data_IF_036012015531
#
_entry.id   IF_036012015531
#
_cell.length_a   1.000
_cell.length_b   1.000
_cell.length_c   1.000
_cell.angle_alpha   90.00
_cell.angle_beta   90.00
_cell.angle_gamma   90.00
#
_symmetry.space_group_name_H-M   'P 1'
#
loop_
_entity.id
_entity.type
_entity.pdbx_description
1 polymer ?
#
# COMPACT_ATOMS: atom_id res chain seq x y z
N UNK A 1 -5.75 34.59 -26.66
CA UNK A 1 -5.57 33.08 -25.86
C UNK A 1 -5.26 32.97 -24.96
N UNK A 2 -4.98 33.09 -23.09
CA UNK A 2 -4.88 33.19 -22.20
C UNK A 2 -4.01 31.99 -22.43
N UNK A 3 -2.88 31.65 -21.82
CA UNK A 3 -2.51 30.55 -21.42
C UNK A 3 -3.02 30.19 -20.04
N UNK A 4 -3.68 29.38 -19.13
CA UNK A 4 -3.70 29.66 -17.90
C UNK A 4 -2.56 28.60 -17.64
N UNK A 5 -2.08 29.54 -16.49
CA UNK A 5 -0.45 28.65 -15.40
C UNK A 5 -0.82 28.15 -14.88
N UNK A 6 -1.07 26.44 -14.32
CA UNK A 6 -1.64 25.65 -13.38
C UNK A 6 -0.85 26.74 -12.38
N UNK A 7 -1.40 27.34 -11.27
CA UNK A 7 -0.59 27.57 -10.08
C UNK A 7 -0.33 26.41 -9.17
N UNK A 8 1.04 26.36 -8.92
CA UNK A 8 1.69 25.16 -8.02
C UNK A 8 1.20 25.94 -7.13
N UNK A 9 0.21 24.69 -6.03
CA UNK A 9 -0.14 25.04 -4.86
C UNK A 9 1.37 25.39 -4.19
N UNK A 10 1.50 26.61 -3.91
CA UNK A 10 2.97 26.54 -2.75
C UNK A 10 2.32 25.74 -1.48
N UNK A 11 3.32 24.56 -1.23
CA UNK A 11 2.96 24.09 0.41
C UNK A 11 3.10 25.42 1.51
N UNK A 12 2.94 25.52 2.08
CA UNK A 12 3.37 26.28 3.61
C UNK A 12 3.96 25.93 4.97
N UNK A 13 4.18 24.40 4.43
CA UNK A 13 5.22 23.64 4.74
C UNK A 13 6.41 24.21 5.33
N UNK A 14 6.99 24.39 6.24
CA UNK A 14 8.27 24.84 6.82
C UNK A 14 9.42 23.81 6.56
N UNK A 15 9.91 23.60 5.68
CA UNK A 15 10.90 22.47 5.64
C UNK A 15 12.50 22.70 5.74
N UNK A 16 13.49 23.89 6.95
CA UNK A 16 14.02 24.54 6.78
C UNK A 16 15.26 23.24 7.85
N UNK A 17 14.25 22.80 8.79
CA UNK A 17 14.94 21.98 9.23
C UNK A 17 14.99 19.99 8.92
N UNK A 18 14.04 19.84 7.65
CA UNK A 18 14.27 18.69 8.03
C UNK A 18 15.12 17.89 7.48
N UNK A 19 15.08 16.18 7.33
CA UNK A 19 16.35 15.64 7.04
C UNK A 19 16.62 15.05 5.78
N UNK A 20 17.68 15.09 5.53
CA UNK A 20 17.50 14.02 4.32
C UNK A 20 18.12 12.90 4.55
N UNK A 21 16.73 11.93 3.81
CA UNK A 21 17.43 10.60 3.48
C UNK A 21 17.05 10.26 2.34
N UNK A 22 17.74 8.70 2.14
CA UNK A 22 18.36 8.04 0.97
C UNK A 22 17.27 6.78 1.13
N UNK A 23 16.20 6.49 0.18
CA UNK A 23 15.54 4.85 -0.21
C UNK A 23 15.77 4.45 -1.14
N UNK A 24 16.36 3.12 -1.26
CA UNK A 24 16.73 2.84 -2.76
C UNK A 24 17.58 3.51 -3.92
N UNK A 25 17.20 4.22 -4.09
CA UNK A 25 17.55 5.15 -5.53
C UNK A 25 17.32 6.74 -5.78
N UNK A 26 16.58 6.99 -4.61
CA UNK A 26 16.05 8.19 -4.34
C UNK A 26 15.90 8.92 -2.84
N UNK A 27 16.18 9.98 -2.73
CA UNK A 27 16.11 10.75 -2.07
C UNK A 27 15.18 12.13 -1.70
N UNK A 28 14.73 12.43 -0.21
CA UNK A 28 13.60 12.23 0.19
C UNK A 28 14.09 12.85 1.48
N UNK A 29 13.37 14.28 1.76
CA UNK A 29 13.26 15.37 2.98
C UNK A 29 11.94 14.33 3.72
N UNK A 30 12.33 14.46 4.65
CA UNK A 30 11.48 13.90 6.10
C UNK A 30 11.36 15.02 6.98
N UNK A 31 10.28 15.40 7.64
CA UNK A 31 10.42 16.43 9.03
C UNK A 31 11.02 15.80 10.16
N UNK A 32 11.48 16.24 11.60
CA UNK A 32 12.83 16.20 12.41
C UNK A 32 11.64 14.57 13.33
N UNK A 33 10.86 14.81 13.29
CA UNK A 33 10.13 13.68 14.37
C UNK A 33 10.12 12.52 13.76
N UNK A 34 9.69 12.42 12.52
CA UNK A 34 10.22 11.16 11.80
C UNK A 34 11.92 11.22 11.81
N UNK A 35 12.48 11.39 12.23
CA UNK A 35 14.47 11.67 12.52
C UNK A 35 14.47 10.26 13.28
N UNK A 36 15.69 9.99 12.69
CA UNK A 36 16.67 9.12 13.86
C UNK A 36 15.88 7.21 13.83
N UNK A 37 15.17 7.43 12.21
CA UNK A 37 14.92 5.69 11.93
C UNK A 37 16.26 5.04 11.69
N UNK A 38 15.74 3.86 11.28
CA UNK A 38 16.78 2.65 10.80
C UNK A 38 16.69 2.77 9.05
N UNK A 39 17.84 2.77 8.45
CA UNK A 39 17.96 3.15 7.38
C UNK A 39 18.31 1.59 6.49
N UNK A 40 17.86 1.33 5.96
CA UNK A 40 18.17 -0.48 5.02
C UNK A 40 18.07 -0.41 4.30
N UNK A 41 19.00 0.52 3.13
CA UNK A 41 19.48 0.54 1.54
C UNK A 41 17.71 0.52 0.78
N UNK A 42 17.04 -0.05 1.22
CA UNK A 42 15.66 -0.25 0.48
C UNK A 42 14.61 0.64 1.29
N UNK A 43 14.60 0.82 2.48
CA UNK A 43 13.62 1.29 3.68
C UNK A 43 14.40 2.46 4.42
N UNK A 44 13.26 3.10 4.79
CA UNK A 44 13.34 3.71 6.15
C UNK A 44 12.77 3.75 7.10
N UNK A 45 12.33 3.04 8.50
CA UNK A 45 11.46 3.08 8.91
C UNK A 45 12.09 3.62 10.82
N UNK A 46 10.89 4.47 11.18
CA UNK A 46 11.25 4.65 12.25
C UNK A 46 11.15 4.01 13.64
N UNK A 47 10.31 3.62 13.96
CA UNK A 47 9.83 2.72 14.84
C UNK A 47 9.50 1.30 14.12
N UNK A 48 8.38 1.47 13.22
CA UNK A 48 8.14 0.69 12.47
C UNK A 48 7.07 1.23 11.39
N UNK A 49 6.81 0.53 10.45
CA UNK A 49 5.98 0.94 9.28
C UNK A 49 4.79 1.51 10.09
N UNK A 50 3.75 1.32 10.73
CA UNK A 50 2.67 1.96 11.23
C UNK A 50 2.74 3.29 12.14
N UNK A 51 3.99 3.40 12.78
CA UNK A 51 4.33 4.85 12.94
C UNK A 51 4.82 5.61 11.57
N UNK A 52 5.80 4.97 10.90
CA UNK A 52 6.60 5.86 10.22
C UNK A 52 7.18 4.79 9.51
N UNK A 53 6.80 4.87 7.81
CA UNK A 53 7.59 3.88 6.89
C UNK A 53 7.71 4.93 5.69
N UNK A 54 8.89 4.93 4.90
CA UNK A 54 8.88 5.05 3.15
C UNK A 54 9.85 3.98 2.51
N UNK A 55 9.09 2.63 2.01
CA UNK A 55 9.59 1.26 1.33
C UNK A 55 9.83 1.54 0.52
N UNK A 56 10.42 1.26 -0.23
CA UNK A 56 10.76 0.66 -2.17
C UNK A 56 10.22 -0.46 -2.00
N UNK A 57 9.55 -0.55 -2.86
CA UNK A 57 8.93 -1.69 -3.70
C UNK A 57 9.47 -1.85 -5.04
N UNK A 58 10.88 -2.70 -4.73
CA UNK A 58 12.18 -2.68 -5.55
C UNK A 58 11.50 -3.76 -7.15
N UNK A 59 10.23 -4.65 -6.89
CA UNK A 59 9.94 -5.34 -7.95
C UNK A 59 8.17 -5.92 -7.59
N UNK A 60 7.77 -6.83 -8.44
CA UNK A 60 6.72 -6.98 -8.97
C UNK A 60 6.27 -7.63 -8.00
N UNK A 61 6.85 -8.41 -6.93
CA UNK A 61 6.97 -9.22 -6.02
C UNK A 61 6.92 -8.45 -4.40
N UNK A 62 7.26 -7.96 -4.61
CA UNK A 62 7.36 -6.79 -3.35
C UNK A 62 6.43 -6.10 -3.15
N UNK A 63 6.20 -5.18 -4.50
CA UNK A 63 4.69 -4.56 -4.56
C UNK A 63 3.34 -5.12 -4.66
N UNK A 64 3.30 -6.18 -5.20
CA UNK A 64 2.16 -7.50 -4.98
C UNK A 64 2.12 -8.02 -3.81
N UNK A 65 3.20 -8.22 -2.83
CA UNK A 65 3.16 -8.43 -1.40
C UNK A 65 2.26 -7.46 -0.83
N UNK A 66 3.15 -5.85 -0.84
CA UNK A 66 2.73 -5.17 0.45
C UNK A 66 1.63 -4.41 -0.09
N UNK A 67 1.03 -3.96 -1.59
CA UNK A 67 0.10 -3.49 -2.32
C UNK A 67 -1.15 -4.28 -2.39
N UNK A 68 -0.57 -5.37 -2.79
CA UNK A 68 -1.87 -6.46 -2.84
C UNK A 68 -2.83 -6.81 -1.15
N UNK A 69 -1.60 -6.80 -0.15
CA UNK A 69 -1.84 -7.35 0.82
C UNK A 69 -2.81 -6.14 1.74
N UNK A 70 -2.28 -4.87 1.48
CA UNK A 70 -3.22 -3.81 1.95
C UNK A 70 -4.34 -3.37 1.59
N UNK A 71 -4.23 -3.04 -0.14
CA UNK A 71 -5.65 -3.11 -1.03
C UNK A 71 -6.78 -4.84 -0.64
N UNK A 72 -6.19 -5.30 0.04
CA UNK A 72 -7.31 -6.71 -0.14
C UNK A 72 -8.19 -6.42 1.94
N UNK A 73 -7.04 -5.86 2.50
CA UNK A 73 -7.03 -6.00 4.07
C UNK A 73 -8.86 -5.29 4.47
N UNK A 74 -9.31 -6.21 5.21
CA UNK A 74 -10.49 -6.09 5.97
C UNK A 74 -10.96 -4.99 6.84
N UNK A 75 -9.89 -4.02 7.30
CA UNK A 75 -9.63 -3.23 8.32
C UNK A 75 -9.55 -1.68 7.27
N UNK A 76 -9.67 -2.15 5.80
CA UNK A 76 -9.40 -0.72 4.91
C UNK A 76 -11.27 -0.36 5.12
N UNK A 77 -11.31 0.97 5.02
CA UNK A 77 -12.52 1.90 5.52
C UNK A 77 -12.14 2.57 4.48
N UNK A 78 -11.46 3.58 3.82
CA UNK A 78 -11.62 4.21 2.64
C UNK A 78 -10.18 4.38 1.87
N UNK A 79 -10.33 4.60 0.35
CA UNK A 79 -8.95 4.67 -0.61
C UNK A 79 -9.64 5.45 -1.60
N UNK A 80 -8.28 6.70 -1.67
CA UNK A 80 -8.38 7.90 -2.31
C UNK A 80 -7.52 7.91 -3.27
N UNK A 81 -7.66 8.39 -4.48
CA UNK A 81 -6.75 9.14 -5.83
C UNK A 81 -6.30 10.19 -6.02
N UNK A 82 -4.88 10.70 -5.94
CA UNK A 82 -4.75 12.15 -5.74
C UNK A 82 -3.43 12.16 -6.68
N UNK A 83 -3.24 13.86 -6.73
CA UNK A 83 -1.81 14.07 -7.58
C UNK A 83 -1.21 14.57 -6.52
N UNK A 84 0.18 14.56 -6.63
CA UNK A 84 0.80 15.63 -5.52
C UNK A 84 2.20 15.45 -6.42
N UNK A 85 2.64 16.91 -6.33
CA UNK A 85 4.23 17.37 -7.19
C UNK A 85 4.66 16.58 -8.27
N UNK A 86 3.47 16.26 -9.25
CA UNK A 86 3.69 15.41 -10.47
C UNK A 86 3.77 14.10 -10.60
N UNK A 87 3.10 13.52 -9.14
CA UNK A 87 3.25 11.94 -8.91
C UNK A 87 1.56 11.97 -9.21
N UNK A 88 0.89 10.31 -9.71
CA UNK A 88 -0.34 9.78 -9.38
C UNK A 88 -0.01 8.81 -8.07
N UNK A 89 -1.30 9.43 -7.59
CA UNK A 89 -0.67 8.26 -6.15
C UNK A 89 -1.99 8.19 -5.69
N UNK A 90 -1.74 7.09 -4.55
CA UNK A 90 -3.37 6.13 -4.20
C UNK A 90 -2.84 5.67 -2.48
N UNK A 91 -3.78 6.51 -1.72
CA UNK A 91 -3.74 6.65 -0.35
C UNK A 91 -5.10 4.95 -0.21
N UNK A 92 -4.69 4.38 1.32
CA UNK A 92 -5.07 3.16 1.65
C UNK A 92 -5.27 3.95 2.42
N UNK A 93 -7.05 3.51 3.74
CA UNK A 93 -6.74 4.41 5.15
C UNK A 93 -7.35 2.88 5.57
N UNK A 94 -6.66 2.79 6.63
CA UNK A 94 -7.27 1.33 7.78
C UNK A 94 -7.19 1.82 9.01
N UNK A 95 -8.31 0.98 10.19
CA UNK A 95 -7.86 1.03 11.27
C UNK A 95 -7.27 -0.05 11.61
N UNK A 96 -6.31 -0.04 12.05
CA UNK A 96 -4.53 -1.29 12.11
C UNK A 96 -5.41 -2.08 13.98
N UNK A 97 -6.17 -2.81 13.67
CA UNK A 97 -6.53 -3.17 15.52
C UNK A 97 -4.57 -3.92 16.30
N UNK A 98 -3.40 -4.10 15.43
CA UNK A 98 -2.44 -4.40 16.00
C UNK A 98 -1.79 -3.31 16.28
N UNK A 99 -1.68 -2.21 16.15
CA UNK A 99 -1.17 -1.18 17.42
C UNK A 99 -2.65 -0.48 17.40
N UNK A 100 -3.44 -0.34 17.06
CA UNK A 100 -4.95 0.40 17.83
C UNK A 100 -4.63 1.77 17.51
N UNK A 101 -4.95 2.42 16.56
CA UNK A 101 -4.59 3.86 15.99
C UNK A 101 -4.94 3.80 14.38
N UNK A 102 -5.46 4.87 13.35
CA UNK A 102 -5.44 4.27 11.76
C UNK A 102 -4.11 4.71 11.32
N UNK A 103 -4.16 4.23 10.33
CA UNK A 103 -2.57 3.91 9.30
C UNK A 103 -3.03 4.24 7.77
N UNK A 104 -2.78 5.15 7.41
CA UNK A 104 -2.32 5.68 5.99
C UNK A 104 -0.96 5.08 5.22
N UNK A 105 -1.48 4.08 4.02
CA UNK A 105 -0.42 3.51 3.17
C UNK A 105 -0.69 4.80 1.88
N UNK A 106 0.33 5.60 1.47
CA UNK A 106 0.24 6.40 0.26
C UNK A 106 1.25 5.59 -1.00
N UNK A 107 0.90 5.12 -1.94
CA UNK A 107 1.25 4.72 -2.93
C UNK A 107 1.80 5.83 -4.10
N UNK A 108 3.24 5.94 -4.84
CA UNK A 108 3.33 6.47 -5.43
C UNK A 108 4.75 5.55 -6.49
N UNK A 109 5.02 7.08 -7.32
CA UNK A 109 6.20 5.99 -8.44
C UNK A 109 7.05 7.20 -8.26
N UNK A 110 8.49 6.90 -8.10
CA UNK A 110 9.59 8.14 -8.76
C UNK A 110 10.40 7.36 -8.98
N UNK A 111 11.56 7.91 -9.68
CA UNK A 111 12.42 7.02 -10.41
C UNK A 111 12.37 5.59 -11.13
N UNK A 112 11.48 5.15 -11.28
CA UNK A 112 10.81 3.72 -12.02
C UNK A 112 10.65 2.91 -10.76
N UNK A 113 10.48 3.24 -9.71
CA UNK A 113 10.24 2.72 -8.20
C UNK A 113 9.25 2.40 -7.32
N UNK A 114 8.05 2.15 -7.46
CA UNK A 114 6.90 2.36 -6.37
C UNK A 114 7.66 2.22 -5.03
N UNK A 115 6.72 3.25 -4.09
CA UNK A 115 7.17 3.50 -2.94
C UNK A 115 6.14 3.52 -2.14
N UNK A 116 5.85 2.69 -1.07
CA UNK A 116 4.93 3.01 -0.04
C UNK A 116 5.32 4.44 1.27
N UNK A 117 5.05 4.92 1.42
CA UNK A 117 4.88 5.80 2.57
C UNK A 117 3.73 5.60 3.49
N UNK A 118 4.09 4.87 4.84
CA UNK A 118 3.20 4.91 5.56
C UNK A 118 3.30 5.00 6.72
N UNK A 119 2.61 5.56 7.55
CA UNK A 119 2.00 7.06 8.87
C UNK A 119 1.21 6.67 10.02
N UNK A 120 0.94 6.90 11.19
CA UNK A 120 -0.23 7.08 12.10
C UNK A 120 -0.61 8.29 11.58
N UNK A 121 -1.89 7.91 10.93
CA UNK A 121 -2.83 8.89 10.08
C UNK A 121 -3.79 8.65 9.46
N UNK A 122 -4.62 9.53 9.67
CA UNK A 122 -6.19 8.81 8.56
C UNK A 122 -6.32 10.28 7.54
N UNK A 123 -5.54 10.98 7.13
CA UNK A 123 -5.31 11.74 5.94
C UNK A 123 -4.16 12.17 5.33
N UNK A 124 -3.89 12.32 3.99
CA UNK A 124 -2.60 12.89 3.39
C UNK A 124 -3.11 14.55 3.72
N UNK A 125 -2.49 14.90 4.57
CA UNK A 125 -1.83 16.06 4.92
C UNK A 125 -0.74 17.11 4.02
N UNK A 126 -0.53 18.36 4.00
CA UNK A 126 0.50 18.82 3.55
C UNK A 126 2.04 18.39 3.73
N UNK A 127 1.88 17.99 4.69
CA UNK A 127 3.43 17.37 4.83
C UNK A 127 3.37 16.23 4.48
N UNK A 128 2.58 15.46 4.75
CA UNK A 128 2.82 13.96 3.25
C UNK A 128 3.02 14.38 1.92
N UNK A 129 1.98 15.07 1.57
CA UNK A 129 2.43 15.41 0.28
C UNK A 129 3.90 16.22 -0.36
N UNK A 130 4.30 17.01 0.83
CA UNK A 130 5.87 17.45 0.50
C UNK A 130 6.98 16.76 0.65
N UNK A 131 6.81 15.71 1.77
CA UNK A 131 7.54 14.68 1.48
C UNK A 131 7.80 13.38 0.07
N UNK A 132 6.59 13.36 -0.43
CA UNK A 132 6.15 12.69 -1.70
C UNK A 132 6.93 14.27 -3.04
N UNK A 133 6.37 15.18 -2.79
CA UNK A 133 6.47 16.20 -3.95
C UNK A 133 8.40 16.20 -4.04
N UNK A 134 9.14 15.87 -2.49
CA UNK A 134 10.85 16.41 -2.43
C UNK A 134 11.26 14.86 -3.67
N UNK A 135 10.61 13.74 -4.03
CA UNK A 135 11.18 12.60 -5.20
C UNK A 135 11.34 13.35 -6.40
N UNK A 136 11.70 13.29 -7.53
CA UNK A 136 11.63 13.20 -8.25
C UNK A 136 10.72 12.29 -9.31
N UNK A 137 9.91 13.52 -10.12
CA UNK A 137 8.48 13.45 -10.47
C UNK A 137 8.30 11.59 -10.98
N UNK A 138 7.10 11.12 -11.18
CA UNK A 138 6.74 10.06 -11.77
C UNK A 138 7.46 10.16 -13.17
N UNK A 139 7.70 9.11 -13.79
CA UNK A 139 7.84 8.79 -15.21
C UNK A 139 6.49 7.66 -15.73
N UNK A 140 5.52 7.41 -15.04
CA UNK A 140 4.59 6.26 -15.30
C UNK A 140 3.50 7.93 -15.47
N UNK A 141 2.49 7.61 -16.57
CA UNK A 141 1.18 7.81 -16.92
C UNK A 141 0.32 7.57 -15.60
N UNK A 142 -0.95 8.51 -15.30
CA UNK A 142 -2.34 7.59 -14.49
C UNK A 142 -2.39 6.64 -14.81
N UNK A 143 -2.67 5.98 -16.25
CA UNK A 143 -3.14 4.45 -17.18
C UNK A 143 -2.03 3.91 -16.53
N UNK A 144 -0.86 4.01 -16.89
CA UNK A 144 0.34 3.59 -16.71
C UNK A 144 0.29 2.69 -15.11
N UNK A 145 0.37 3.39 -14.46
CA UNK A 145 0.50 3.21 -13.00
C UNK A 145 -0.69 2.86 -11.95
N UNK A 146 -1.90 3.18 -12.49
CA UNK A 146 -3.22 2.27 -12.51
C UNK A 146 -3.39 0.98 -13.14
N UNK A 147 -2.65 0.49 -13.87
CA UNK A 147 -2.44 -0.86 -14.78
C UNK A 147 -1.68 -1.81 -13.78
N UNK A 148 -0.71 -0.84 -13.21
CA UNK A 148 0.45 -1.58 -12.57
C UNK A 148 0.19 -2.26 -11.23
N UNK A 149 -0.83 -1.11 -10.68
CA UNK A 149 -1.52 -1.65 -9.10
C UNK A 149 -2.82 -2.70 -9.49
N UNK A 150 -3.60 -2.39 -10.32
CA UNK A 150 -4.39 -3.06 -10.36
C UNK A 150 -4.04 -4.86 -10.99
N UNK A 151 -2.84 -5.01 -11.60
CA UNK A 151 -2.44 -6.49 -12.09
C UNK A 151 -1.62 -6.93 -10.34
N UNK A 152 -1.02 -5.78 -9.67
CA UNK A 152 0.08 -6.40 -8.62
C UNK A 152 -1.24 -6.75 -7.16
N UNK A 153 -2.67 -6.52 -7.35
CA UNK A 153 -3.76 -6.58 -6.86
C UNK A 153 -4.11 -8.23 -6.87
N UNK A 154 -4.67 -8.24 -8.80
CA UNK A 154 -4.86 -9.36 -8.87
C UNK A 154 -4.37 -10.43 -8.62
N UNK A 155 -2.80 -10.13 -9.12
CA UNK A 155 -1.83 -11.84 -8.91
C UNK A 155 -1.96 -11.73 -7.21
N UNK A 156 -2.20 -10.59 -6.26
CA UNK A 156 -1.97 -11.05 -5.14
C UNK A 156 -3.49 -11.93 -4.74
N UNK A 157 -4.66 -11.48 -5.18
CA UNK A 157 -5.70 -12.60 -4.99
C UNK A 157 -6.03 -13.69 -5.22
N UNK A 158 -5.29 -14.22 -6.57
CA UNK A 158 -4.92 -15.23 -7.33
C UNK A 158 -4.02 -15.85 -5.99
N UNK A 159 -2.93 -15.62 -5.47
CA UNK A 159 -1.64 -16.21 -4.89
C UNK A 159 -2.34 -16.54 -3.75
N UNK A 160 -3.10 -16.05 -2.94
CA UNK A 160 -4.28 -16.19 -2.01
C UNK A 160 -5.32 -17.52 -2.34
N UNK A 161 -5.82 -17.14 -3.32
CA UNK A 161 -6.48 -18.15 -3.51
C UNK A 161 -5.91 -19.55 -3.78
N UNK A 162 -4.78 -19.81 -4.13
CA UNK A 162 -4.40 -20.93 -4.64
C UNK A 162 -3.66 -21.60 -3.56
N UNK A 163 -3.27 -20.69 -2.79
CA UNK A 163 -2.79 -21.21 -0.93
C UNK A 163 -3.96 -21.37 -0.24
N UNK A 164 -5.02 -21.36 -0.18
CA UNK A 164 -6.08 -21.29 0.06
C UNK A 164 -6.50 -22.83 -0.20
N UNK A 165 -6.82 -23.26 -1.33
CA UNK A 165 -6.98 -24.45 -2.50
C UNK A 165 -5.97 -25.55 -1.86
N UNK A 166 -4.35 -25.24 -2.24
CA UNK A 166 -3.88 -25.89 -1.82
C UNK A 166 -3.67 -26.73 -0.10
N UNK A 167 -3.63 -25.96 0.75
CA UNK A 167 -4.10 -25.91 2.04
C UNK A 167 -5.23 -27.07 2.44
N UNK A 168 -6.52 -26.57 1.80
CA UNK A 168 -7.70 -27.50 1.71
C UNK A 168 -7.55 -28.79 1.24
N UNK A 169 -7.07 -28.74 0.19
CA UNK A 169 -6.54 -30.35 -0.43
C UNK A 169 -6.01 -30.61 0.30
N UNK A 170 -4.58 -30.33 1.01
CA UNK A 170 -4.01 -31.00 2.36
C UNK A 170 -4.63 -31.86 3.38
N UNK A 171 -5.29 -30.29 3.90
CA UNK A 171 -6.39 -31.00 4.89
C UNK A 171 -7.33 -32.38 4.36
N UNK A 172 -8.09 -32.08 3.50
CA UNK A 172 -9.16 -33.08 3.11
C UNK A 172 -8.35 -34.60 2.58
N UNK A 173 -6.59 -34.49 2.47
CA UNK A 173 -5.50 -35.67 2.00
C UNK A 173 -5.14 -35.77 3.53
N UNK A 174 -4.98 -34.87 4.72
CA UNK A 174 -4.69 -35.94 6.13
C UNK A 174 -6.22 -36.47 6.88
N UNK A 175 -6.93 -35.98 6.49
CA UNK A 175 -8.49 -35.86 7.36
C UNK A 175 -9.08 -36.95 6.59
N UNK A 176 -8.71 -37.46 4.99
CA UNK A 176 -8.96 -38.71 4.47
C UNK A 176 -8.01 -39.79 4.77
N UNK A 177 -7.03 -39.58 5.75
CA UNK A 177 -6.09 -41.16 6.15
C UNK A 177 -6.92 -41.11 7.51
N UNK A 178 -7.19 -39.60 8.42
CA UNK A 178 -7.53 -40.05 9.79
C UNK A 178 -8.59 -40.23 10.14
N UNK A 179 -9.49 -40.62 9.43
CA UNK A 179 -11.24 -41.32 9.19
C UNK A 179 -11.48 -42.11 8.72
N UNK A 180 -11.43 -43.20 8.74
CA UNK A 180 -12.26 -44.27 9.45
C UNK A 180 -12.71 -43.80 10.51
N UNK A 181 -14.32 -43.60 10.56
CA UNK A 181 -14.80 -42.84 11.63
C UNK A 181 -15.69 -41.25 11.89
N UNK A 182 -16.80 -41.09 11.91
CA UNK A 182 -17.14 -40.37 12.42
C UNK A 182 -17.61 -39.17 11.20
N UNK A 183 -18.82 -38.80 10.95
CA UNK A 183 -19.84 -37.85 10.92
C UNK A 183 -19.55 -36.40 11.58
N UNK A 184 -19.54 -35.08 10.59
CA UNK A 184 -20.12 -33.90 11.72
C UNK A 184 -19.91 -33.00 10.44
N UNK A 185 -20.72 -32.11 9.65
CA UNK A 185 -20.93 -30.88 9.45
C UNK A 185 -19.96 -29.86 9.07
N UNK A 186 -19.35 -29.34 8.01
CA UNK A 186 -18.70 -28.29 7.28
C UNK A 186 -18.70 -27.99 6.05
N UNK A 187 -19.50 -27.07 5.89
CA UNK A 187 -19.71 -26.74 4.55
C UNK A 187 -20.19 -25.21 4.25
N UNK A 188 -20.14 -24.71 5.02
CA UNK A 188 -20.82 -23.05 4.93
C UNK A 188 -19.75 -22.41 4.93
N UNK A 189 -17.90 -22.07 4.56
CA UNK A 189 -17.36 -21.24 4.70
C UNK A 189 -16.56 -20.98 3.26
N UNK A 190 -16.91 -21.71 2.34
CA UNK A 190 -17.10 -21.73 0.94
C UNK A 190 -17.47 -20.02 0.41
N UNK A 191 -19.04 -20.27 0.73
CA UNK A 191 -19.83 -19.19 0.11
C UNK A 191 -19.51 -17.97 0.70
N UNK A 192 -19.16 -17.76 1.70
CA UNK A 192 -19.64 -16.18 2.67
C UNK A 192 -18.04 -15.24 1.77
N UNK A 193 -17.24 -15.42 1.01
CA UNK A 193 -16.24 -14.59 0.43
C UNK A 193 -15.96 -14.25 -0.72
N UNK A 194 -16.80 -15.37 -1.47
CA UNK A 194 -17.20 -15.62 -3.08
C UNK A 194 -18.01 -14.31 -3.44
N UNK A 195 -19.14 -13.89 -2.61
CA UNK A 195 -19.40 -13.10 -2.97
C UNK A 195 -19.68 -11.67 -3.05
N UNK A 196 -18.91 -11.67 -1.89
CA UNK A 196 -18.83 -10.12 -1.09
C UNK A 196 -17.24 -8.79 -2.21
N UNK A 197 -17.18 -9.62 -2.56
CA UNK A 197 -15.82 -8.50 -3.66
C UNK A 197 -16.33 -8.55 -5.52
N UNK A 198 -17.15 -9.06 -5.89
CA UNK A 198 -17.56 -8.95 -7.11
C UNK A 198 -18.59 -8.08 -7.34
N UNK A 199 -18.75 -6.97 -6.61
CA UNK A 199 -19.86 -6.30 -6.34
C UNK A 199 -19.68 -4.69 -5.82
N UNK A 200 -17.92 -4.08 -6.32
CA UNK A 200 -18.18 -2.86 -5.73
C UNK A 200 -16.75 -2.46 -7.11
N UNK A 201 -17.03 -2.17 -8.43
CA UNK A 201 -16.31 -1.35 -9.43
C UNK A 201 -17.57 -0.97 -10.09
N UNK A 202 -18.27 0.28 -9.15
CA UNK A 202 -19.36 0.79 -10.29
C UNK A 202 -19.30 2.56 -9.48
N UNK A 203 -18.68 3.21 -10.02
CA UNK A 203 -18.43 5.00 -11.04
C UNK A 203 -17.23 5.54 -11.12
#
# INVERSE_FOLDING_TARGET
>A
MAISAASAEKSDVDTSDWINITVYNTNFQIPPEYGGGSDSGGNYVKTNVFTFGLVALEDDKSLRNNYGYESTLDELYDVEEMEIGGHHAVAYYSHRSICNHDVTYLYFESNKTFYALSYDGNDVNDTMKKIVSYSPKSEFSKEKFDEKLNTMQEDYIEEQREYEESYAYDQGYKNGYSQGTLNSRHNDYFGYYLFYRLGKRSR
#
